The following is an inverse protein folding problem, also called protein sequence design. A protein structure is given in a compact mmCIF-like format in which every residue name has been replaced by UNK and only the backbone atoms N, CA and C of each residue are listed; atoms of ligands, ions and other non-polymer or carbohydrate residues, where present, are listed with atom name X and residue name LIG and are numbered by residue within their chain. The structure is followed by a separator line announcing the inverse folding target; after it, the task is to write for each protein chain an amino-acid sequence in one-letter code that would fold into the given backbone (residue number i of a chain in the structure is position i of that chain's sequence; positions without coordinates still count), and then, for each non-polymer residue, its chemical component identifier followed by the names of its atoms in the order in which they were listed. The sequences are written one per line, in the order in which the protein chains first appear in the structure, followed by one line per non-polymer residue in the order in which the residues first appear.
data_IF_339163312697
#
_entry.id   IF_339163312697
#
_cell.length_a   1.000
_cell.length_b   1.000
_cell.length_c   1.000
_cell.angle_alpha   90.00
_cell.angle_beta   90.00
_cell.angle_gamma   90.00
#
_symmetry.space_group_name_H-M   'P 1'
#
loop_
_entity.id
_entity.type
_entity.pdbx_description
1 polymer ?
#
# COMPACT_ATOMS: atom_id res chain seq x y z
N UNK A 1 -6.82 10.88 39.47
CA UNK A 1 -5.58 10.58 38.16
C UNK A 1 -5.60 9.08 38.66
N UNK A 2 -6.24 7.71 38.11
CA UNK A 2 -5.55 6.61 38.02
C UNK A 2 -5.30 6.16 36.81
N UNK A 3 -3.76 6.32 37.20
CA UNK A 3 -3.09 5.71 35.95
C UNK A 3 -3.16 4.45 35.68
N UNK A 4 -4.23 4.08 34.69
CA UNK A 4 -4.16 2.72 34.13
C UNK A 4 -3.57 2.48 32.97
N UNK A 5 -1.86 1.86 33.49
CA UNK A 5 -1.25 1.43 32.85
C UNK A 5 -1.89 -0.23 32.16
N UNK A 6 -2.39 0.06 31.34
CA UNK A 6 -2.53 -1.42 30.29
C UNK A 6 -1.29 -2.17 30.44
N UNK A 7 -1.68 -3.28 31.22
CA UNK A 7 -0.84 -4.23 31.41
C UNK A 7 -1.02 -5.01 29.93
N UNK A 8 0.08 -4.71 29.31
CA UNK A 8 0.09 -5.83 28.17
C UNK A 8 -0.25 -6.95 28.45
N UNK A 9 -0.66 -8.05 28.62
CA UNK A 9 -1.19 -9.44 28.90
C UNK A 9 -0.22 -9.96 28.71
N UNK A 10 0.61 -10.74 28.65
CA UNK A 10 1.88 -11.47 28.93
C UNK A 10 1.29 -12.94 28.03
N UNK A 11 1.53 -13.16 26.92
CA UNK A 11 1.12 -14.69 26.46
C UNK A 11 1.71 -15.53 27.15
N UNK A 12 1.27 -16.85 27.32
CA UNK A 12 1.66 -17.97 28.05
C UNK A 12 3.36 -18.18 27.67
N UNK A 13 3.17 -17.96 26.43
CA UNK A 13 5.02 -18.25 25.97
C UNK A 13 5.58 -17.22 26.44
N UNK A 14 5.15 -16.02 26.38
CA UNK A 14 6.20 -15.30 27.15
C UNK A 14 6.64 -15.87 28.45
N UNK A 15 5.38 -16.17 29.34
CA UNK A 15 5.61 -16.39 30.47
C UNK A 15 6.89 -17.50 30.67
N UNK A 16 6.30 -18.67 30.14
CA UNK A 16 7.51 -19.40 29.79
C UNK A 16 8.85 -19.14 29.43
N UNK A 17 8.57 -18.46 28.38
CA UNK A 17 10.24 -18.43 27.89
C UNK A 17 11.08 -17.80 28.95
N UNK A 18 10.43 -16.30 29.69
CA UNK A 18 11.35 -15.94 30.74
C UNK A 18 11.91 -17.05 32.04
N UNK A 19 10.88 -18.27 32.17
CA UNK A 19 11.14 -19.32 33.37
C UNK A 19 12.14 -19.99 32.71
N UNK A 20 12.33 -20.17 31.16
CA UNK A 20 13.24 -21.48 30.39
C UNK A 20 14.64 -20.63 30.65
N UNK A 21 14.47 -19.18 30.42
CA UNK A 21 15.97 -18.55 30.50
C UNK A 21 16.14 -18.90 31.79
N UNK A 22 15.32 -18.29 33.12
CA UNK A 22 16.10 -18.68 34.09
C UNK A 22 16.24 -19.97 34.46
N UNK A 23 15.72 -21.12 34.13
CA UNK A 23 16.12 -22.46 33.89
C UNK A 23 17.56 -22.81 33.15
N UNK A 24 17.51 -22.09 32.39
CA UNK A 24 18.86 -22.84 31.39
C UNK A 24 19.91 -22.13 32.15
N UNK A 25 19.84 -20.75 32.75
CA UNK A 25 20.77 -20.18 33.51
C UNK A 25 21.27 -21.04 35.24
N UNK A 26 19.79 -21.63 35.80
CA UNK A 26 20.53 -22.11 36.87
C UNK A 26 20.62 -23.51 37.03
N UNK A 27 20.40 -24.29 36.18
CA UNK A 27 20.52 -25.71 35.83
C UNK A 27 21.88 -25.65 34.78
N UNK A 28 22.30 -24.74 34.01
CA UNK A 28 22.91 -25.22 32.84
C UNK A 28 24.23 -24.30 32.97
N UNK A 29 23.87 -22.62 33.45
CA UNK A 29 24.75 -21.53 33.36
C UNK A 29 24.75 -21.23 32.19
N UNK A 30 23.96 -21.15 31.43
CA UNK A 30 23.92 -20.80 30.00
C UNK A 30 23.04 -19.54 29.65
N UNK A 31 23.10 -18.91 28.83
CA UNK A 31 22.48 -17.38 28.52
C UNK A 31 22.36 -17.77 27.26
N UNK A 32 21.40 -16.87 26.40
CA UNK A 32 21.20 -16.46 25.21
C UNK A 32 20.72 -17.53 24.31
N UNK A 33 19.76 -18.70 24.80
CA UNK A 33 19.70 -19.57 23.61
C UNK A 33 18.02 -19.65 22.94
N UNK A 34 17.97 -20.64 21.51
CA UNK A 34 17.08 -20.28 20.98
C UNK A 34 15.94 -21.04 21.30
N UNK A 35 15.15 -20.26 22.08
CA UNK A 35 13.75 -20.94 22.94
C UNK A 35 12.73 -21.23 21.74
N UNK A 36 11.97 -22.14 21.69
CA UNK A 36 10.76 -22.64 20.43
C UNK A 36 10.05 -22.98 21.02
N UNK A 37 9.05 -22.27 20.44
CA UNK A 37 7.21 -23.08 20.83
C UNK A 37 7.12 -23.47 19.57
N UNK A 38 6.14 -24.33 19.89
CA UNK A 38 5.02 -24.77 18.42
C UNK A 38 3.64 -25.58 19.19
N UNK A 39 2.38 -25.69 18.63
CA UNK A 39 1.14 -26.37 18.93
C UNK A 39 1.13 -27.23 19.30
N UNK A 40 1.10 -28.77 20.69
CA UNK A 40 1.10 -29.43 20.64
C UNK A 40 0.70 -30.86 19.70
N UNK A 41 0.88 -31.79 19.40
CA UNK A 41 0.36 -32.37 18.33
C UNK A 41 -0.71 -32.86 18.65
N UNK A 42 -1.69 -33.09 18.24
CA UNK A 42 -3.42 -33.65 18.41
C UNK A 42 -3.20 -35.20 18.62
N UNK A 43 -1.73 -36.15 18.30
CA UNK A 43 -1.48 -37.39 19.20
C UNK A 43 -0.91 -37.54 20.73
N UNK A 44 -0.44 -36.42 20.95
CA UNK A 44 -0.19 -36.02 21.90
C UNK A 44 -1.01 -35.33 23.39
N UNK A 45 -0.64 -35.54 24.62
CA UNK A 45 -1.32 -34.70 26.01
C UNK A 45 -0.72 -33.85 25.38
N UNK A 46 -1.24 -32.32 25.50
CA UNK A 46 -0.69 -30.83 26.68
C UNK A 46 -1.09 -29.71 25.58
N UNK A 47 -0.38 -28.38 25.73
CA UNK A 47 -1.27 -26.86 24.83
C UNK A 47 -0.17 -26.70 23.73
N UNK A 48 1.15 -26.45 24.54
CA UNK A 48 2.81 -26.15 23.95
C UNK A 48 3.35 -27.24 24.21
N UNK A 49 4.45 -27.04 23.20
CA UNK A 49 5.80 -27.46 23.00
C UNK A 49 6.66 -26.78 23.12
N UNK A 50 7.47 -27.33 23.93
CA UNK A 50 8.59 -26.80 24.00
C UNK A 50 9.83 -27.51 22.52
N UNK A 51 10.42 -27.09 21.84
CA UNK A 51 11.44 -27.94 21.15
C UNK A 51 12.93 -28.01 21.98
N UNK A 52 13.01 -28.89 22.68
CA UNK A 52 14.67 -28.87 23.64
C UNK A 52 15.84 -29.00 22.26
N UNK A 53 15.93 -28.99 21.25
CA UNK A 53 17.01 -29.71 19.82
C UNK A 53 18.01 -28.44 20.34
N UNK A 54 17.32 -27.20 20.54
CA UNK A 54 18.54 -26.45 20.64
C UNK A 54 19.13 -26.30 22.15
N UNK A 55 18.42 -26.73 22.79
CA UNK A 55 19.12 -26.23 24.59
C UNK A 55 20.09 -27.44 24.14
N UNK A 56 20.04 -28.89 23.44
CA UNK A 56 21.22 -29.52 24.22
C UNK A 56 22.50 -29.11 24.42
N UNK A 57 22.90 -28.11 23.68
CA UNK A 57 24.18 -27.65 23.27
C UNK A 57 24.55 -26.95 24.93
N UNK A 58 23.23 -26.55 25.23
CA UNK A 58 23.48 -25.89 26.94
C UNK A 58 23.70 -27.04 27.87
N UNK A 59 22.74 -28.01 27.95
CA UNK A 59 22.64 -29.31 28.78
C UNK A 59 23.49 -29.70 28.89
N UNK A 60 24.22 -29.59 27.98
CA UNK A 60 25.17 -31.68 27.57
C UNK A 60 24.61 -32.73 27.70
N UNK A 61 23.28 -33.36 27.59
CA UNK A 61 22.33 -34.13 27.91
C UNK A 61 21.34 -34.31 26.72
N UNK A 62 21.07 -35.93 26.82
CA UNK A 62 20.01 -36.14 26.35
C UNK A 62 18.76 -35.65 25.51
N UNK A 63 18.34 -35.58 24.61
CA UNK A 63 16.72 -35.01 24.38
C UNK A 63 16.12 -34.94 25.53
N UNK A 64 15.70 -36.67 25.96
CA UNK A 64 14.51 -36.68 27.06
C UNK A 64 15.17 -36.25 28.15
N UNK A 65 16.42 -36.43 29.06
CA UNK A 65 16.42 -35.78 29.74
C UNK A 65 16.37 -34.39 30.35
N UNK A 66 16.49 -33.76 28.65
CA UNK A 66 16.78 -32.16 29.32
C UNK A 66 15.46 -32.04 28.73
N UNK A 67 14.69 -32.72 28.48
CA UNK A 67 12.92 -32.12 28.25
C UNK A 67 12.58 -32.36 29.95
N UNK A 68 12.89 -33.38 30.46
CA UNK A 68 12.31 -33.78 31.70
C UNK A 68 12.99 -32.79 33.14
N UNK A 69 14.03 -32.03 32.90
CA UNK A 69 14.78 -31.45 34.06
C UNK A 69 14.17 -29.99 33.35
N UNK A 70 13.80 -29.68 32.61
CA UNK A 70 13.27 -28.41 32.32
C UNK A 70 11.37 -28.51 32.56
N UNK A 71 10.98 -29.66 32.06
CA UNK A 71 9.51 -29.84 32.32
C UNK A 71 9.26 -29.97 33.88
N UNK A 72 10.02 -30.59 34.83
CA UNK A 72 10.38 -30.16 36.53
C UNK A 72 9.99 -28.83 36.79
N UNK A 73 11.37 -28.29 36.64
CA UNK A 73 11.31 -27.22 36.61
C UNK A 73 9.98 -26.05 36.48
N UNK A 74 9.34 -26.37 35.16
CA UNK A 74 8.41 -25.72 35.17
C UNK A 74 7.24 -25.85 35.76
N UNK A 75 7.22 -27.17 36.11
CA UNK A 75 5.86 -27.56 36.70
C UNK A 75 6.18 -26.98 38.16
N UNK A 76 7.19 -26.66 38.96
CA UNK A 76 7.60 -25.96 40.31
C UNK A 76 7.33 -24.72 40.00
N UNK A 77 7.95 -24.02 38.71
CA UNK A 77 7.74 -22.67 39.48
C UNK A 77 7.23 -21.77 38.65
N UNK A 78 6.51 -22.09 37.49
CA UNK A 78 5.00 -21.60 36.69
C UNK A 78 3.77 -22.39 37.19
N UNK A 79 3.04 -21.48 37.72
CA UNK A 79 1.96 -21.23 38.81
C UNK A 79 0.75 -21.75 37.55
N UNK A 80 0.83 -21.29 36.08
CA UNK A 80 -0.06 -21.58 35.15
C UNK A 80 0.40 -23.24 34.62
N UNK A 81 1.50 -24.11 34.71
CA UNK A 81 1.84 -25.44 34.03
C UNK A 81 1.25 -26.36 34.88
N UNK A 82 -0.12 -27.12 34.34
CA UNK A 82 -0.18 -28.64 35.56
C UNK A 82 0.29 -29.94 35.58
N UNK A 83 1.22 -30.37 34.10
CA UNK A 83 1.79 -31.27 34.19
C UNK A 83 2.50 -31.14 32.48
N UNK A 84 3.29 -32.10 32.86
CA UNK A 84 4.16 -32.49 31.16
C UNK A 84 4.40 -33.88 31.09
N UNK A 85 4.46 -33.83 29.85
CA UNK A 85 5.19 -35.34 29.18
C UNK A 85 6.24 -34.93 28.07
N UNK A 86 6.71 -35.83 28.24
CA UNK A 86 8.13 -35.75 26.99
C UNK A 86 8.20 -36.82 25.80
N UNK A 87 7.88 -36.65 24.84
CA UNK A 87 7.88 -37.48 23.50
C UNK A 87 8.92 -37.54 22.88
N UNK A 88 10.13 -38.19 22.26
CA UNK A 88 10.97 -38.14 22.12
C UNK A 88 11.95 -36.99 21.41
N UNK A 89 11.88 -36.33 22.81
CA UNK A 89 12.89 -34.55 22.78
C UNK A 89 11.98 -33.94 23.23
N UNK A 90 10.28 -34.05 22.71
CA UNK A 90 9.83 -32.72 22.84
C UNK A 90 9.00 -32.54 24.03
N UNK A 91 8.91 -31.65 24.39
CA UNK A 91 8.30 -31.29 25.79
C UNK A 91 7.15 -30.49 25.49
N UNK A 92 5.96 -31.59 26.05
CA UNK A 92 4.45 -31.03 25.93
C UNK A 92 4.27 -30.45 26.96
N UNK A 93 3.72 -29.12 27.46
CA UNK A 93 3.35 -28.37 28.79
C UNK A 93 1.62 -28.46 28.66
N UNK A 94 0.92 -29.30 29.70
CA UNK A 94 -0.38 -29.35 30.25
C UNK A 94 -0.24 -27.80 30.60
N UNK A 95 -1.23 -27.00 30.35
CA UNK A 95 -1.82 -25.25 30.84
C UNK A 95 -3.12 -25.55 31.46
N UNK A 96 -2.84 -24.99 33.04
CA UNK A 96 -4.39 -25.33 33.50
C UNK A 96 -5.56 -24.34 33.42
N UNK A 97 -6.62 -25.61 32.86
CA UNK A 97 -7.85 -24.92 32.03
C UNK A 97 -8.28 -23.43 32.96
N UNK A 98 -7.72 -22.88 33.89
CA UNK A 98 -8.26 -21.81 34.63
C UNK A 98 -7.16 -20.93 33.80
N UNK A 99 -6.25 -20.75 33.49
CA UNK A 99 -5.44 -19.56 32.58
C UNK A 99 -6.07 -19.59 31.67
N UNK A 100 -7.08 -20.65 30.87
CA UNK A 100 -7.25 -20.47 29.65
C UNK A 100 -8.87 -19.64 29.92
N UNK A 101 -9.74 -20.09 30.67
CA UNK A 101 -10.53 -19.50 30.72
C UNK A 101 -10.72 -18.07 31.15
N UNK A 102 -9.23 -17.26 32.21
CA UNK A 102 -9.18 -16.17 32.72
C UNK A 102 -8.48 -15.24 31.48
N UNK A 103 -7.85 -16.07 30.24
CA UNK A 103 -7.97 -15.44 28.82
C UNK A 103 -8.58 -15.50 28.07
N UNK A 104 -10.17 -16.31 27.81
CA UNK A 104 -10.94 -16.12 27.14
C UNK A 104 -12.15 -15.02 27.57
N UNK A 105 -12.36 -14.62 29.27
CA UNK A 105 -12.82 -13.78 30.15
C UNK A 105 -12.26 -12.46 29.95
N UNK A 106 -11.21 -12.29 29.89
CA UNK A 106 -10.48 -11.07 29.43
C UNK A 106 -10.50 -10.63 27.90
N UNK A 107 -10.38 -11.65 27.18
CA UNK A 107 -10.49 -11.25 25.87
C UNK A 107 -11.97 -10.76 25.54
N UNK A 108 -13.04 -11.44 25.82
CA UNK A 108 -14.76 -11.36 26.10
C UNK A 108 -15.26 -9.71 26.52
N UNK A 109 -14.09 -9.28 27.57
CA UNK A 109 -14.54 -8.39 28.22
C UNK A 109 -13.65 -6.81 27.54
N UNK A 110 -12.83 -7.44 26.31
CA UNK A 110 -12.22 -6.08 26.12
C UNK A 110 -12.61 -5.84 24.84
N UNK A 111 -12.94 -4.83 24.15
CA UNK A 111 -13.49 -4.67 23.19
C UNK A 111 -12.12 -4.39 21.66
N UNK A 112 -11.29 -3.78 22.00
CA UNK A 112 -10.25 -3.57 21.28
C UNK A 112 -8.92 -4.76 21.36
N UNK A 113 -9.55 -6.49 22.19
CA UNK A 113 -8.76 -7.28 22.18
C UNK A 113 -8.00 -7.64 21.01
N UNK A 114 -6.44 -7.50 21.31
CA UNK A 114 -5.47 -7.71 20.04
C UNK A 114 -5.00 -6.95 19.29
N UNK A 115 -5.69 -5.63 19.46
CA UNK A 115 -5.09 -4.29 19.01
C UNK A 115 -4.03 -3.56 19.79
N UNK A 116 -3.16 -3.00 19.37
CA UNK A 116 -2.11 -2.36 19.83
C UNK A 116 -2.27 -1.24 19.40
N UNK A 117 -2.07 -0.42 20.69
CA UNK A 117 -2.15 0.96 20.27
C UNK A 117 -1.11 1.70 20.29
N UNK A 118 -1.14 2.78 18.76
CA UNK A 118 0.18 3.20 18.54
C UNK A 118 0.35 3.93 19.57
N UNK A 119 2.20 4.88 20.12
CA UNK A 119 2.55 5.81 21.04
C UNK A 119 2.48 6.51 20.29
N UNK A 120 3.36 7.24 20.97
CA UNK A 120 3.53 9.09 20.14
C UNK A 120 5.43 8.59 19.62
N UNK A 121 5.86 7.58 19.66
CA UNK A 121 7.32 7.11 19.19
C UNK A 121 6.87 6.08 18.00
N UNK A 122 6.03 5.83 17.88
CA UNK A 122 5.70 4.24 17.09
C UNK A 122 5.67 5.08 15.51
N UNK A 123 6.56 3.99 14.95
CA UNK A 123 6.87 4.61 13.04
C UNK A 123 5.75 5.01 12.45
N UNK A 124 5.57 6.14 11.67
CA UNK A 124 4.24 6.01 10.60
C UNK A 124 4.64 5.09 9.41
N UNK A 125 3.37 4.81 8.96
CA UNK A 125 3.34 3.85 7.40
C UNK A 125 2.30 4.30 6.44
N UNK A 126 2.86 4.84 5.59
CA UNK A 126 1.99 5.45 4.57
C UNK A 126 1.23 4.00 3.89
N UNK A 127 0.72 3.91 3.09
CA UNK A 127 -0.27 3.35 2.39
C UNK A 127 -1.13 3.49 0.94
N UNK A 128 -0.71 3.73 -0.01
CA UNK A 128 -1.39 4.23 -1.04
C UNK A 128 -1.81 3.17 -2.10
N UNK A 129 -3.13 3.73 -2.13
CA UNK A 129 -4.58 2.54 -3.04
C UNK A 129 -5.59 3.70 -3.37
N UNK A 130 -6.16 2.89 -4.49
CA UNK A 130 -7.42 3.77 -5.25
C UNK A 130 -6.32 4.30 -6.82
N UNK A 131 -5.63 5.30 -5.98
CA UNK A 131 -5.16 6.36 -7.17
C UNK A 131 -5.77 6.08 -8.66
N UNK A 132 -6.77 6.48 -9.04
CA UNK A 132 -8.00 6.46 -9.95
C UNK A 132 -7.52 7.35 -11.24
N UNK A 133 -7.77 7.36 -12.42
CA UNK A 133 -7.54 8.32 -13.46
C UNK A 133 -9.51 9.04 -13.08
N UNK A 134 -9.66 10.38 -13.80
CA UNK A 134 -11.14 11.02 -14.25
C UNK A 134 -11.65 11.41 -14.66
N UNK A 135 -10.82 10.61 -16.28
CA UNK A 135 -11.48 10.12 -17.62
C UNK A 135 -12.76 9.20 -17.25
N UNK A 136 -13.11 8.44 -16.05
CA UNK A 136 -13.73 7.13 -16.34
C UNK A 136 -14.39 6.34 -14.57
N UNK A 137 -15.07 5.87 -15.21
CA UNK A 137 -15.73 5.75 -13.17
C UNK A 137 -14.36 4.32 -12.38
N UNK A 138 -14.34 4.30 -11.37
CA UNK A 138 -14.36 3.42 -10.72
C UNK A 138 -14.94 1.51 -11.41
N UNK A 139 -13.85 0.68 -11.71
CA UNK A 139 -14.52 -0.76 -11.67
C UNK A 139 -14.13 -1.91 -10.89
N UNK A 140 -14.30 -2.98 -11.14
CA UNK A 140 -14.57 -4.10 -10.27
C UNK A 140 -13.08 -3.90 -9.69
N UNK A 141 -12.09 -3.80 -10.17
CA UNK A 141 -10.26 -3.71 -10.27
C UNK A 141 -9.90 -2.65 -9.17
N UNK A 142 -10.87 -1.88 -9.64
CA UNK A 142 -10.10 -0.32 -7.97
C UNK A 142 -11.30 -0.74 -7.15
N UNK A 143 -12.26 -1.36 -7.01
CA UNK A 143 -13.01 -2.01 -5.64
C UNK A 143 -11.93 -2.99 -5.02
N UNK A 144 -11.48 -3.74 -5.59
CA UNK A 144 -10.64 -4.83 -4.98
C UNK A 144 -9.47 -3.81 -4.62
N UNK A 145 -8.87 -3.30 -5.15
CA UNK A 145 -7.52 -2.36 -4.61
C UNK A 145 -7.97 -1.50 -3.80
N UNK A 146 -9.11 -0.96 -3.47
CA UNK A 146 -9.28 -0.13 -2.47
C UNK A 146 -9.63 -0.81 -1.05
N UNK A 147 -10.23 -1.91 -1.32
CA UNK A 147 -10.49 -2.60 0.18
C UNK A 147 -9.40 -3.74 0.40
N UNK A 148 -8.36 -3.90 -0.26
CA UNK A 148 -7.02 -4.46 -0.13
C UNK A 148 -6.27 -3.32 0.62
N UNK A 149 -5.85 -2.09 0.12
CA UNK A 149 -5.24 -1.51 0.70
C UNK A 149 -6.10 -0.73 1.78
N UNK A 150 -7.33 0.04 2.39
CA UNK A 150 -7.41 -0.26 3.23
C UNK A 150 -7.48 -1.56 4.44
N UNK A 151 -8.03 -2.81 4.34
CA UNK A 151 -7.48 -3.50 4.97
C UNK A 151 -6.38 -3.54 5.33
N UNK A 152 -5.18 -3.37 4.43
CA UNK A 152 -3.57 -3.98 5.06
C UNK A 152 -3.75 -2.39 5.97
N UNK A 153 -3.97 -1.05 5.51
CA UNK A 153 -3.28 0.05 6.53
C UNK A 153 -4.17 -0.47 7.39
N UNK A 154 -5.40 -0.85 8.23
CA UNK A 154 -6.22 -1.15 9.05
C UNK A 154 -5.34 -1.93 10.03
N UNK A 155 -4.99 -3.03 9.75
CA UNK A 155 -3.95 -4.35 9.98
C UNK A 155 -2.67 -3.63 10.35
N UNK A 156 -2.16 -2.73 10.13
CA UNK A 156 -0.56 -2.04 9.73
C UNK A 156 -1.14 -1.62 11.59
N UNK A 157 -2.38 -0.49 11.35
CA UNK A 157 -2.71 0.65 12.69
C UNK A 157 -2.78 -0.24 13.66
N UNK A 158 -3.52 -1.49 13.07
CA UNK A 158 -4.16 -2.89 14.98
C UNK A 158 -2.63 -3.19 15.14
N UNK A 159 -1.80 -2.93 15.00
CA UNK A 159 -0.37 -3.62 15.08
C UNK A 159 0.58 -2.23 16.05
N UNK A 160 -0.29 -1.52 16.04
CA UNK A 160 0.70 -0.21 16.99
C UNK A 160 1.12 0.88 16.30
N UNK A 161 1.00 0.75 14.80
CA UNK A 161 1.92 1.85 13.78
C UNK A 161 0.58 2.92 13.78
N UNK A 162 1.93 4.06 13.37
CA UNK A 162 0.70 5.52 12.50
C UNK A 162 0.69 4.98 11.82
N UNK A 163 -0.71 5.46 10.92
CA UNK A 163 -1.16 4.60 9.34
C UNK A 163 -1.34 6.18 8.59
N UNK A 164 -0.99 6.47 7.64
CA UNK A 164 -1.50 7.47 6.78
C UNK A 164 -2.15 6.87 5.52
N UNK A 165 -2.71 6.84 5.17
CA UNK A 165 -3.67 6.28 3.45
C UNK A 165 -3.63 7.55 2.99
N UNK A 166 -3.37 7.01 1.78
CA UNK A 166 -3.07 8.32 0.17
C UNK A 166 -3.31 7.55 -0.77
N UNK A 167 -3.78 8.45 -1.52
CA UNK A 167 -3.94 8.14 -3.47
C UNK A 167 -3.02 9.50 -4.21
N UNK A 168 -3.01 9.05 -5.43
CA UNK A 168 -2.86 10.06 -6.72
C UNK A 168 -3.90 9.69 -7.35
N UNK A 169 -4.73 10.75 -7.45
CA UNK A 169 -5.79 11.39 -8.50
C UNK A 169 -5.09 11.45 -10.03
N UNK A 170 -5.23 10.72 -10.68
CA UNK A 170 -4.92 11.25 -12.18
C UNK A 170 -5.88 12.41 -12.80
N UNK A 171 -5.67 13.21 -12.40
CA UNK A 171 -6.82 14.69 -13.12
C UNK A 171 -6.14 15.15 -14.41
N UNK A 172 -5.03 14.65 -14.69
CA UNK A 172 -4.76 15.34 -16.08
C UNK A 172 -3.84 14.82 -17.51
N UNK A 173 -3.85 15.13 -18.18
CA UNK A 173 -3.61 14.36 -19.80
C UNK A 173 -4.56 14.47 -20.52
N UNK A 174 -3.67 13.89 -22.21
CA UNK A 174 -4.81 13.95 -22.79
C UNK A 174 -5.98 12.92 -23.13
N UNK A 175 -5.89 11.93 -21.78
CA UNK A 175 -6.81 11.25 -21.61
C UNK A 175 -8.07 11.94 -20.89
N UNK A 176 -8.25 12.90 -20.23
CA UNK A 176 -9.05 14.22 -19.27
C UNK A 176 -9.83 14.95 -20.26
N UNK A 177 -8.56 15.62 -21.89
CA UNK A 177 -8.69 16.47 -22.49
C UNK A 177 -10.33 16.03 -23.28
N UNK A 178 -10.02 14.70 -23.88
CA UNK A 178 -10.39 13.63 -24.43
C UNK A 178 -12.10 13.93 -24.56
N UNK A 179 -12.84 13.77 -22.59
CA UNK A 179 -13.77 13.98 -21.99
C UNK A 179 -14.34 15.42 -21.97
N UNK A 180 -13.41 16.07 -21.90
CA UNK A 180 -13.65 18.17 -21.93
C UNK A 180 -14.16 18.03 -23.39
N UNK A 181 -13.51 17.77 -24.38
CA UNK A 181 -13.68 18.28 -25.56
C UNK A 181 -15.04 17.52 -26.31
N UNK A 182 -15.56 16.76 -25.83
CA UNK A 182 -17.05 15.94 -26.29
C UNK A 182 -17.52 16.22 -25.68
N UNK A 183 -17.80 16.30 -24.11
CA UNK A 183 -18.74 17.69 -23.73
C UNK A 183 -18.78 18.47 -24.32
N UNK A 184 -17.78 18.96 -24.19
CA UNK A 184 -18.18 20.88 -24.32
C UNK A 184 -18.68 20.89 -26.28
N UNK A 185 -18.48 19.99 -27.25
CA UNK A 185 -18.96 19.72 -28.43
C UNK A 185 -19.81 19.13 -28.81
N UNK A 186 -20.62 18.46 -27.94
CA UNK A 186 -21.92 17.57 -27.53
C UNK A 186 -22.51 17.31 -26.23
N UNK A 187 -22.42 17.72 -25.42
CA UNK A 187 -22.85 18.02 -24.22
C UNK A 187 -24.12 18.80 -24.15
N UNK A 188 -24.35 19.62 -25.13
CA UNK A 188 -25.52 20.67 -24.85
C UNK A 188 -25.57 20.90 -23.79
N UNK A 189 -24.86 21.44 -22.74
CA UNK A 189 -25.30 22.24 -21.45
C UNK A 189 -25.25 20.73 -19.90
N UNK A 190 -25.65 19.45 -20.35
CA UNK A 190 -25.92 18.73 -19.67
C UNK A 190 -25.19 18.61 -18.33
N UNK A 191 -25.49 17.81 -17.25
CA UNK A 191 -24.82 18.35 -16.66
C UNK A 191 -24.69 16.90 -15.24
N UNK A 192 -24.20 16.35 -14.56
CA UNK A 192 -24.58 15.08 -13.82
C UNK A 192 -26.24 15.61 -13.27
N UNK A 193 -26.34 16.78 -12.76
CA UNK A 193 -28.15 16.87 -11.93
C UNK A 193 -29.24 16.76 -12.98
N UNK A 194 -28.60 17.63 -14.35
CA UNK A 194 -29.60 17.41 -15.12
C UNK A 194 -30.21 16.04 -15.88
N UNK A 195 -28.87 14.92 -15.84
CA UNK A 195 -29.08 13.70 -16.60
C UNK A 195 -29.25 12.47 -15.32
N UNK A 196 -29.45 12.97 -14.17
CA UNK A 196 -29.20 12.42 -12.75
C UNK A 196 -28.19 10.78 -12.79
N UNK A 197 -27.13 11.59 -13.73
CA UNK A 197 -26.03 10.68 -13.54
C UNK A 197 -25.27 11.29 -12.33
N UNK A 198 -24.01 9.80 -11.70
CA UNK A 198 -23.57 10.01 -10.67
C UNK A 198 -22.39 11.08 -12.00
N UNK A 199 -21.26 11.88 -11.30
CA UNK A 199 -20.40 12.83 -11.95
C UNK A 199 -19.34 11.93 -12.33
N UNK A 200 -18.51 10.83 -12.02
CA UNK A 200 -17.98 10.10 -12.34
C UNK A 200 -18.48 9.19 -14.10
N UNK A 201 -19.27 8.62 -13.61
CA UNK A 201 -20.13 8.15 -14.90
C UNK A 201 -20.59 9.41 -15.76
N UNK A 202 -21.07 10.51 -15.47
CA UNK A 202 -21.66 11.49 -16.61
C UNK A 202 -20.20 11.77 -17.40
N UNK A 203 -19.15 11.74 -16.75
CA UNK A 203 -17.62 11.85 -17.73
C UNK A 203 -17.05 11.30 -18.35
N UNK A 204 -17.14 9.99 -17.46
CA UNK A 204 -17.05 8.51 -18.36
C UNK A 204 -17.89 8.68 -19.56
N UNK A 205 -19.05 8.84 -19.73
CA UNK A 205 -20.19 9.06 -20.60
C UNK A 205 -19.52 9.68 -21.90
N UNK A 206 -18.97 10.53 -21.35
CA UNK A 206 -18.25 11.97 -22.59
C UNK A 206 -17.34 10.82 -23.17
N UNK A 207 -16.19 10.64 -22.15
CA UNK A 207 -15.19 9.48 -22.57
C UNK A 207 -15.45 8.64 -23.69
N UNK A 208 -16.61 7.78 -23.58
CA UNK A 208 -16.74 6.86 -24.83
C UNK A 208 -17.16 7.55 -26.21
N UNK A 209 -17.81 8.50 -25.43
CA UNK A 209 -19.01 9.46 -26.60
C UNK A 209 -17.61 9.94 -27.99
N UNK A 210 -16.18 10.32 -27.11
CA UNK A 210 -14.99 10.86 -28.19
C UNK A 210 -14.85 9.73 -28.60
N UNK A 211 -14.59 8.37 -28.35
CA UNK A 211 -13.97 7.20 -29.02
C UNK A 211 -15.13 7.05 -29.88
N UNK A 212 -16.16 7.06 -30.05
CA UNK A 212 -17.39 7.17 -30.57
C UNK A 212 -17.08 7.94 -31.88
N UNK A 213 -16.81 9.65 -31.57
CA UNK A 213 -16.39 9.95 -32.61
C UNK A 213 -15.51 9.98 -33.17
N UNK A 214 -13.92 10.11 -32.68
CA UNK A 214 -12.79 9.64 -32.89
C UNK A 214 -12.83 8.46 -34.40
N UNK A 215 -13.37 7.14 -33.68
CA UNK A 215 -13.55 6.07 -34.42
C UNK A 215 -14.20 6.30 -36.03
N UNK A 216 -15.49 7.49 -36.03
CA UNK A 216 -16.27 7.85 -36.82
C UNK A 216 -15.02 8.92 -38.23
N UNK A 217 -13.99 9.78 -37.28
CA UNK A 217 -13.21 10.93 -38.32
C UNK A 217 -12.37 10.21 -38.76
N UNK A 218 -11.99 8.75 -38.63
CA UNK A 218 -10.82 8.08 -38.76
C UNK A 218 -11.31 7.57 -40.01
N UNK A 219 -12.47 6.51 -39.84
CA UNK A 219 -13.26 5.96 -41.13
C UNK A 219 -13.14 7.16 -42.31
N UNK A 220 -13.84 8.42 -41.96
CA UNK A 220 -14.32 9.08 -43.33
C UNK A 220 -12.99 9.42 -43.94
N UNK A 221 -11.51 9.85 -43.22
CA UNK A 221 -10.31 9.81 -43.64
C UNK A 221 -9.88 9.05 -44.37
N UNK A 222 -9.40 7.44 -44.08
CA UNK A 222 -9.57 6.72 -44.61
C UNK A 222 -10.19 6.48 -45.67
N UNK A 223 -11.62 6.63 -45.52
CA UNK A 223 -12.49 6.85 -47.03
C UNK A 223 -11.73 7.47 -48.24
N UNK A 224 -11.35 8.48 -47.60
CA UNK A 224 -10.93 9.98 -48.50
C UNK A 224 -9.10 9.57 -48.66
N UNK A 225 -8.91 8.28 -48.47
CA UNK A 225 -7.72 7.56 -49.34
C UNK A 225 -6.23 7.88 -48.20
N UNK A 226 -6.75 8.18 -47.15
CA UNK A 226 -5.58 8.71 -46.19
C UNK A 226 -5.69 7.50 -45.36
N UNK A 227 -4.36 7.08 -45.45
CA UNK A 227 -3.32 5.96 -44.40
C UNK A 227 -3.57 6.08 -42.86
N UNK A 228 -4.08 4.84 -42.57
CA UNK A 228 -4.75 4.40 -41.26
C UNK A 228 -3.99 5.41 -39.69
N UNK A 229 -2.50 4.87 -39.67
CA UNK A 229 -1.82 6.38 -39.04
C UNK A 229 -1.69 7.13 -38.97
N UNK A 230 -1.61 7.91 -40.23
CA UNK A 230 -2.16 9.66 -40.62
C UNK A 230 -3.75 9.84 -40.20
N UNK A 231 -4.58 8.99 -40.68
CA UNK A 231 -6.02 9.29 -39.98
C UNK A 231 -6.19 9.35 -38.63
N UNK A 232 -5.82 8.40 -37.65
CA UNK A 232 -5.66 8.54 -36.29
C UNK A 232 -4.94 9.77 -35.52
N UNK A 233 -4.03 10.04 -36.50
CA UNK A 233 -3.67 11.69 -35.63
C UNK A 233 -4.25 13.20 -36.21
N UNK A 234 -4.62 12.50 -37.52
CA UNK A 234 -5.27 13.85 -38.08
C UNK A 234 -6.98 13.88 -37.83
N UNK A 235 -7.38 13.21 -37.46
CA UNK A 235 -9.00 13.19 -36.82
C UNK A 235 -9.15 14.29 -36.11
N UNK A 236 -9.89 15.11 -36.48
CA UNK A 236 -10.57 16.76 -36.06
C UNK A 236 -10.36 16.33 -34.77
N UNK A 237 -11.42 15.78 -34.13
CA UNK A 237 -11.53 15.67 -32.10
C UNK A 237 -10.74 15.22 -31.50
N UNK A 238 -9.86 14.80 -32.07
CA UNK A 238 -8.21 14.09 -31.35
C UNK A 238 -7.34 15.40 -31.49
N UNK A 239 -7.04 16.09 -32.68
CA UNK A 239 -6.57 17.95 -33.27
C UNK A 239 -6.82 18.23 -31.37
N UNK A 240 -8.22 18.72 -31.99
CA UNK A 240 -8.82 19.17 -30.80
C UNK A 240 -8.37 19.28 -29.36
N UNK A 241 -8.39 17.65 -28.85
CA UNK A 241 -8.18 17.05 -27.30
C UNK A 241 -6.49 17.71 -27.07
N UNK A 242 -5.90 17.74 -28.21
CA UNK A 242 -4.40 17.89 -27.97
C UNK A 242 -4.18 19.35 -28.21
N UNK A 243 -4.62 20.34 -28.40
CA UNK A 243 -5.11 21.66 -28.05
C UNK A 243 -5.66 21.97 -26.71
N UNK A 244 -6.49 21.24 -26.65
CA UNK A 244 -6.86 21.68 -24.95
C UNK A 244 -6.23 21.15 -24.35
N UNK A 245 -5.27 20.27 -24.33
CA UNK A 245 -3.79 20.04 -23.41
C UNK A 245 -2.96 21.00 -23.41
N UNK A 246 -2.55 21.57 -24.68
CA UNK A 246 -1.43 22.94 -24.46
C UNK A 246 -2.14 24.14 -24.21
N UNK A 247 -3.21 24.50 -24.29
CA UNK A 247 -3.89 25.26 -23.26
C UNK A 247 -4.11 25.25 -22.18
N UNK A 248 -4.76 23.90 -21.42
CA UNK A 248 -4.24 23.40 -20.26
C UNK A 248 -3.09 23.85 -19.25
N UNK A 249 -1.90 23.21 -20.16
CA UNK A 249 -0.05 23.39 -19.84
C UNK A 249 -0.16 25.15 -19.96
N UNK A 250 -0.59 26.07 -20.82
CA UNK A 250 -0.85 27.29 -20.50
C UNK A 250 -1.46 28.04 -19.78
N UNK A 251 -2.31 27.47 -18.93
CA UNK A 251 -3.06 27.77 -17.88
C UNK A 251 -4.28 28.74 -18.41
N UNK A 252 -4.58 28.36 -19.99
CA UNK A 252 -5.58 29.05 -20.13
C UNK A 252 -6.96 29.32 -19.50
N UNK A 253 -7.66 30.53 -18.83
CA UNK A 253 -8.62 30.09 -18.16
C UNK A 253 -9.40 29.67 -18.07
N UNK A 254 -10.15 29.86 -19.76
CA UNK A 254 -11.45 29.57 -19.91
C UNK A 254 -11.24 27.78 -19.99
N UNK A 255 -10.48 26.91 -20.42
CA UNK A 255 -9.98 25.55 -20.18
C UNK A 255 -9.47 25.17 -19.10
N UNK A 256 -8.83 25.75 -17.95
CA UNK A 256 -8.80 25.44 -16.80
C UNK A 256 -10.45 25.19 -15.85
N UNK A 257 -11.15 26.53 -16.04
CA UNK A 257 -12.55 26.54 -15.77
C UNK A 257 -13.36 25.34 -15.65
N UNK A 258 -13.03 24.76 -17.06
CA UNK A 258 -14.03 23.96 -17.57
C UNK A 258 -13.54 22.16 -16.84
N UNK A 259 -12.01 22.19 -17.00
CA UNK A 259 -11.42 21.25 -16.42
C UNK A 259 -11.52 20.78 -14.80
N UNK A 260 -12.09 22.52 -13.72
CA UNK A 260 -12.29 22.07 -12.51
C UNK A 260 -13.57 21.60 -12.38
N UNK A 261 -14.44 22.16 -13.62
CA UNK A 261 -15.56 21.80 -13.47
C UNK A 261 -16.49 20.27 -13.31
N UNK A 262 -15.13 19.75 -14.40
CA UNK A 262 -15.86 17.88 -14.64
C UNK A 262 -15.11 17.59 -14.00
N UNK A 263 -13.83 17.48 -13.61
CA UNK A 263 -13.08 16.94 -12.02
C UNK A 263 -13.96 17.07 -10.95
N UNK A 264 -14.21 18.19 -10.61
CA UNK A 264 -15.15 18.62 -9.54
C UNK A 264 -16.27 17.58 -9.60
N UNK A 265 -16.88 17.13 -10.77
CA UNK A 265 -18.15 15.97 -10.83
C UNK A 265 -17.53 15.02 -10.91
N UNK A 266 -15.89 14.36 -11.28
CA UNK A 266 -15.64 12.76 -11.01
C UNK A 266 -15.22 12.94 -9.48
N UNK A 267 -14.70 13.98 -9.24
CA UNK A 267 -14.65 13.54 -7.04
C UNK A 267 -15.35 13.45 -6.30
N UNK A 268 -16.42 14.19 -6.68
CA UNK A 268 -17.80 13.72 -6.12
C UNK A 268 -18.21 12.84 -6.15
N UNK A 269 -18.01 12.16 -7.43
CA UNK A 269 -18.26 10.72 -7.99
C UNK A 269 -17.55 9.82 -7.22
N UNK A 270 -16.31 9.62 -7.00
CA UNK A 270 -15.54 8.67 -6.43
C UNK A 270 -15.60 8.75 -4.88
N UNK A 271 -16.07 10.05 -4.31
CA UNK A 271 -16.15 10.10 -2.74
C UNK A 271 -17.39 9.60 -2.24
N UNK A 272 -18.25 9.66 -3.42
CA UNK A 272 -19.90 8.96 -3.07
C UNK A 272 -19.40 7.23 -2.93
N UNK A 273 -18.58 6.78 -4.11
CA UNK A 273 -18.00 5.32 -3.85
C UNK A 273 -17.15 5.00 -2.72
N UNK A 274 -16.45 6.00 -2.58
CA UNK A 274 -15.42 5.23 -1.45
C UNK A 274 -16.21 5.60 0.09
N UNK A 275 -16.95 6.14 0.37
CA UNK A 275 -18.21 6.27 1.51
C UNK A 275 -18.94 5.08 1.46
N UNK A 276 -19.65 4.55 0.06
CA UNK A 276 -20.54 3.27 0.47
C UNK A 276 -19.12 2.31 0.27
N UNK A 277 -18.25 2.16 0.27
CA UNK A 277 -17.32 1.26 0.27
C UNK A 277 -17.23 0.92 2.16
N UNK A 278 -16.97 1.85 2.82
CA UNK A 278 -16.27 2.51 4.14
C UNK A 278 -14.55 2.60 3.84
N UNK A 279 -14.21 3.22 3.26
CA UNK A 279 -12.89 3.38 2.85
C UNK A 279 -12.90 5.15 2.61
N UNK A 280 -11.15 5.47 3.26
CA UNK A 280 -11.09 6.68 3.26
C UNK A 280 -9.70 7.41 3.13
N UNK A 281 -9.39 8.49 2.66
CA UNK A 281 -7.96 8.73 3.01
C UNK A 281 -7.46 10.20 3.79
N UNK A 282 -6.66 9.85 4.70
CA UNK A 282 -5.86 11.53 5.09
C UNK A 282 -5.25 12.53 4.27
N UNK A 283 -5.11 12.05 2.88
CA UNK A 283 -4.71 12.95 2.07
C UNK A 283 -4.47 12.44 0.30
N UNK A 284 -5.36 13.77 -0.33
CA UNK A 284 -5.30 13.11 -1.70
C UNK A 284 -4.05 13.95 -2.22
N UNK A 285 -3.57 13.87 -3.34
CA UNK A 285 -2.76 14.06 -4.05
C UNK A 285 -3.19 14.24 -5.36
N UNK A 286 -3.00 14.90 -6.33
CA UNK A 286 -3.75 15.62 -7.83
C UNK A 286 -1.83 15.01 -8.89
N UNK A 287 -2.67 14.38 -10.04
CA UNK A 287 -1.42 14.57 -10.75
C UNK A 287 -0.82 16.07 -11.61
N UNK A 288 -2.22 16.66 -11.49
CA UNK A 288 -2.23 18.31 -11.59
C UNK A 288 -0.98 19.67 -11.02
N UNK A 289 -0.58 18.79 -9.73
CA UNK A 289 0.16 19.36 -9.02
C UNK A 289 1.33 18.74 -8.75
N UNK A 290 1.45 17.23 -9.00
CA UNK A 290 2.65 16.81 -8.92
C UNK A 290 3.56 16.31 -10.22
N UNK A 291 2.71 17.00 -11.29
CA UNK A 291 3.47 16.43 -12.71
C UNK A 291 4.80 17.35 -12.41
N UNK A 292 4.41 18.38 -11.55
CA UNK A 292 6.47 19.46 -11.41
C UNK A 292 7.29 19.31 -10.70
N UNK A 293 7.13 18.20 -9.71
CA UNK A 293 7.79 17.53 -9.20
C UNK A 293 8.65 17.29 -9.29
N UNK A 294 9.00 16.04 -10.71
CA UNK A 294 10.05 15.52 -11.59
C UNK A 294 11.06 16.54 -11.93
N UNK A 295 10.74 18.07 -12.19
CA UNK A 295 12.12 18.70 -12.60
C UNK A 295 13.06 18.91 -11.61
N UNK A 296 12.78 19.40 -10.42
CA UNK A 296 13.78 19.28 -8.99
C UNK A 296 13.71 18.06 -8.95
N UNK A 297 13.49 16.57 -8.96
CA UNK A 297 14.56 15.62 -8.72
C UNK A 297 15.58 15.09 -9.68
N UNK A 298 15.45 15.71 -11.24
CA UNK A 298 16.17 15.80 -12.02
C UNK A 298 17.51 15.91 -12.03
N UNK A 299 17.23 17.53 -11.34
CA UNK A 299 18.44 18.99 -11.20
C UNK A 299 18.98 18.02 -9.90
N UNK A 300 18.66 17.75 -9.02
CA UNK A 300 19.13 16.96 -7.31
C UNK A 300 20.51 15.75 -7.96
N UNK A 301 19.40 15.00 -8.98
CA UNK A 301 19.81 13.49 -9.26
C UNK A 301 21.39 13.70 -10.57
N UNK A 302 21.25 14.59 -10.93
CA UNK A 302 22.50 15.35 -11.46
C UNK A 302 23.30 16.12 -10.77
N UNK A 303 23.20 17.28 -9.87
CA UNK A 303 24.32 17.75 -8.97
C UNK A 303 24.65 16.41 -8.18
N UNK A 304 23.86 15.34 -7.61
CA UNK A 304 24.42 14.06 -6.77
C UNK A 304 25.47 13.17 -7.90
N UNK A 305 25.20 13.50 -9.20
CA UNK A 305 25.74 12.26 -10.28
C UNK A 305 25.19 11.02 -10.21
N UNK A 306 23.96 11.12 -9.98
CA UNK A 306 23.34 9.78 -9.60
C UNK A 306 22.63 9.57 -11.03
N UNK A 307 22.08 10.88 -11.53
CA UNK A 307 22.13 10.45 -13.30
C UNK A 307 22.75 11.50 -13.85
N UNK A 308 22.79 11.57 -15.20
CA UNK A 308 23.69 11.45 -16.20
C UNK A 308 23.00 11.81 -17.37
N UNK A 309 23.24 12.81 -18.01
CA UNK A 309 23.07 13.90 -19.29
C UNK A 309 23.64 12.98 -20.55
N UNK A 310 22.69 12.47 -21.55
CA UNK A 310 23.27 12.28 -22.96
C UNK A 310 23.26 13.53 -23.94
N UNK A 311 23.56 13.45 -24.94
CA UNK A 311 24.07 14.21 -26.14
C UNK A 311 22.55 14.93 -26.62
N UNK A 312 21.56 13.73 -26.77
CA UNK A 312 20.52 14.64 -26.96
C UNK A 312 19.61 15.55 -25.81
N UNK A 313 20.43 15.54 -24.94
CA UNK A 313 20.07 16.64 -23.76
C UNK A 313 18.90 15.46 -23.37
N UNK A 314 18.95 13.86 -22.85
CA UNK A 314 17.91 13.39 -22.35
C UNK A 314 18.77 12.96 -20.96
N UNK A 315 17.65 12.94 -19.46
CA UNK A 315 18.95 12.45 -18.82
C UNK A 315 18.28 11.01 -18.23
N UNK A 316 19.38 10.25 -17.71
CA UNK A 316 19.44 8.76 -17.60
C UNK A 316 19.89 8.36 -16.17
N UNK A 317 19.45 7.05 -15.84
CA UNK A 317 19.93 6.66 -14.45
C UNK A 317 20.55 4.99 -15.38
N UNK A 318 21.68 5.23 -14.60
CA UNK A 318 21.96 3.37 -15.24
C UNK A 318 21.75 2.57 -13.72
N UNK A 319 21.02 1.49 -13.46
CA UNK A 319 20.82 0.23 -12.50
C UNK A 319 21.54 -0.99 -12.97
N UNK A 320 22.19 -1.08 -13.82
CA UNK A 320 22.85 -2.29 -14.23
C UNK A 320 23.57 -3.16 -13.32
N UNK A 321 24.25 -2.71 -12.45
CA UNK A 321 24.91 -2.57 -10.99
C UNK A 321 23.94 -3.73 -10.38
N UNK A 322 22.29 -2.85 -10.32
CA UNK A 322 21.73 -3.84 -9.56
C UNK A 322 20.85 -4.66 -10.15
N UNK A 323 20.95 -5.13 -11.48
CA UNK A 323 20.58 -6.18 -12.37
C UNK A 323 19.27 -5.53 -12.92
N UNK A 324 19.44 -4.56 -12.80
CA UNK A 324 18.00 -3.43 -14.10
C UNK A 324 18.66 -2.96 -15.22
N UNK A 325 18.10 -2.23 -16.09
CA UNK A 325 18.10 -1.46 -16.71
C UNK A 325 18.46 -0.31 -16.93
N UNK A 326 19.41 0.73 -17.68
CA UNK A 326 18.96 2.11 -17.57
C UNK A 326 17.65 2.18 -18.33
N UNK A 327 17.38 3.66 -17.40
CA UNK A 327 16.15 4.00 -17.21
C UNK A 327 16.21 5.46 -17.54
N UNK A 328 15.59 6.23 -18.50
CA UNK A 328 14.94 8.00 -18.58
C UNK A 328 14.49 7.95 -18.15
N UNK A 329 14.95 9.21 -17.54
CA UNK A 329 14.33 9.97 -16.51
C UNK A 329 13.70 11.23 -16.53
N UNK A 330 14.57 12.02 -18.11
CA UNK A 330 13.80 13.10 -18.68
C UNK A 330 13.96 13.02 -20.14
N UNK A 331 12.96 13.10 -20.81
CA UNK A 331 13.43 12.84 -22.18
C UNK A 331 14.40 14.18 -23.13
N UNK A 332 14.90 14.13 -24.00
CA UNK A 332 15.37 14.86 -24.97
C UNK A 332 14.27 16.49 -24.80
N UNK A 333 13.19 16.34 -25.65
CA UNK A 333 12.59 17.54 -25.50
C UNK A 333 12.01 18.05 -23.66
N UNK A 334 12.42 18.15 -22.86
CA UNK A 334 12.55 18.30 -21.63
C UNK A 334 11.42 17.67 -20.47
N UNK A 335 10.66 16.89 -21.31
CA UNK A 335 9.39 16.12 -20.39
C UNK A 335 9.52 14.88 -19.60
N UNK A 336 9.36 15.12 -18.32
CA UNK A 336 9.75 14.19 -17.19
C UNK A 336 8.63 12.57 -17.64
N UNK A 337 9.46 11.73 -16.93
CA UNK A 337 8.66 10.08 -17.65
C UNK A 337 7.50 10.09 -16.00
N UNK A 338 7.33 8.76 -16.06
CA UNK A 338 6.39 8.57 -15.15
C UNK A 338 6.78 8.16 -13.90
N UNK A 339 8.04 7.55 -13.64
CA UNK A 339 9.31 7.41 -12.92
C UNK A 339 9.54 8.79 -12.34
N UNK A 340 9.82 9.42 -12.61
CA UNK A 340 9.92 11.00 -12.54
C UNK A 340 9.33 11.90 -11.57
N UNK A 341 7.93 11.45 -11.78
CA UNK A 341 6.85 12.15 -11.34
C UNK A 341 6.64 11.63 -9.83
N UNK A 342 6.82 9.67 -9.56
CA UNK A 342 6.63 8.98 -8.70
C UNK A 342 8.04 9.44 -7.78
N UNK A 343 9.47 9.48 -8.12
CA UNK A 343 10.17 9.76 -6.99
C UNK A 343 9.82 10.86 -6.59
N UNK A 344 9.02 12.17 -7.09
CA UNK A 344 9.07 13.58 -6.35
C UNK A 344 7.91 13.61 -5.84
N UNK A 345 6.95 12.53 -5.96
CA UNK A 345 6.00 12.40 -5.51
C UNK A 345 6.54 11.94 -3.74
N UNK A 346 6.84 10.90 -4.00
CA UNK A 346 7.51 10.56 -2.98
C UNK A 346 8.19 10.67 -1.81
N UNK A 347 8.84 12.16 -2.69
CA UNK A 347 9.85 12.94 -1.98
C UNK A 347 8.53 13.75 -1.20
N UNK A 348 7.81 14.52 -1.82
CA UNK A 348 6.81 15.05 -1.28
C UNK A 348 5.97 14.66 0.04
N UNK A 349 5.61 13.28 -0.18
CA UNK A 349 4.43 12.49 0.97
C UNK A 349 5.77 12.63 2.10
N UNK A 350 7.33 12.33 1.84
CA UNK A 350 7.75 12.10 3.63
C UNK A 350 8.24 13.33 3.71
N UNK A 351 8.15 14.79 3.08
CA UNK A 351 8.03 15.75 3.54
C UNK A 351 6.56 16.17 3.99
N UNK A 352 5.59 15.63 3.81
CA UNK A 352 4.04 16.06 4.40
C UNK A 352 4.56 15.15 5.82
N UNK A 353 4.62 14.16 5.86
CA UNK A 353 4.73 13.25 6.86
C UNK A 353 5.68 12.08 7.75
N UNK A 354 7.02 12.60 7.15
CA UNK A 354 8.05 11.94 8.01
C UNK A 354 7.96 10.34 8.17
N UNK A 355 7.40 9.29 6.61
CA UNK A 355 7.17 8.47 7.41
C UNK A 355 8.56 7.70 7.27
N UNK A 356 8.89 6.19 7.92
CA UNK A 356 9.62 4.92 7.87
C UNK A 356 9.18 4.12 6.83
N UNK A 357 8.29 3.53 6.58
CA UNK A 357 7.48 3.13 5.73
C UNK A 357 6.70 3.38 4.18
N UNK A 358 6.04 2.55 3.60
CA UNK A 358 5.69 3.31 2.31
C UNK A 358 5.11 1.87 1.78
N UNK A 359 3.77 1.11 1.78
CA UNK A 359 3.35 0.58 0.57
C UNK A 359 2.75 0.90 -0.29
N UNK A 360 2.73 0.63 -1.49
CA UNK A 360 1.49 0.53 -2.77
C UNK A 360 0.69 -0.46 -3.02
N UNK A 361 -0.32 -0.59 -3.32
CA UNK A 361 -1.45 -1.45 -3.10
C UNK A 361 -1.57 -1.52 -4.90
N UNK A 362 -1.11 -2.04 -5.50
CA UNK A 362 -1.09 -2.24 -7.30
C UNK A 362 -1.38 -3.64 -7.60
N UNK A 363 -1.38 -3.58 -9.22
CA UNK A 363 -1.73 -4.78 -10.00
C UNK A 363 0.02 -5.50 -10.40
N UNK A 364 0.28 -6.69 -9.87
CA UNK A 364 1.32 -7.44 -10.73
C UNK A 364 2.51 -6.71 -11.93
N UNK A 365 1.56 -6.34 -12.67
CA UNK A 365 1.99 -5.36 -13.91
C UNK A 365 2.57 -4.72 -13.53
N UNK A 366 2.77 -3.86 -12.18
CA UNK A 366 4.06 -2.95 -12.05
C UNK A 366 4.82 -3.19 -11.16
N UNK A 367 5.46 -4.62 -11.03
CA UNK A 367 6.16 -4.91 -10.34
C UNK A 367 7.87 -4.74 -10.89
N UNK A 368 8.01 -4.95 -11.84
CA UNK A 368 9.13 -4.34 -12.88
C UNK A 368 9.32 -2.90 -12.28
N UNK A 369 8.22 -1.67 -12.48
CA UNK A 369 7.91 -0.34 -12.27
C UNK A 369 8.86 0.03 -11.11
N UNK A 370 8.27 -0.73 -9.38
CA UNK A 370 8.40 -0.98 -8.32
C UNK A 370 9.67 -1.21 -8.11
N UNK A 371 10.07 -2.13 -8.66
CA UNK A 371 11.89 -2.33 -8.63
C UNK A 371 12.94 -1.10 -9.05
N UNK A 372 12.18 -0.62 -9.95
CA UNK A 372 13.18 0.56 -10.69
C UNK A 372 13.08 1.81 -9.44
N UNK A 373 12.17 1.63 -8.96
CA UNK A 373 11.69 2.99 -8.39
C UNK A 373 12.45 2.83 -6.65
#
# INVERSE_FOLDING_TARGET
GRNIFTKTKVMIEEILKQEIEKCLAELYSATEQSIQFQKTRKDFEGDITLVVFPLLRASKKGPEQTAEEIGNYLKEKVKEVSDFNVVKGFLNLEIKQEYWYNQFITAYNTDDYGVVKADENAPTYLVEYSSPNTNKPLHLGHIRNNLLGYSVAEIIKASGKNVKKVQVINDRGIHICKSMVAWQDYGNGETPESTGLKGDHFVGKYYVEFDRYYKKEIADLVADKMELKDAEKQAPIFKKSQEMLRSWEAKEPTVITLWKKMNGWVYSGFESTYKRLGVDFDKNYYESDTYLLGKKVVEIGLEKGVFYKEDDGSVWIDLSAEGLDKKIILRSDGTAVYMTQDIGTAIQRHEDFAFSNMAYTVGNEQDYHFKVL
#
